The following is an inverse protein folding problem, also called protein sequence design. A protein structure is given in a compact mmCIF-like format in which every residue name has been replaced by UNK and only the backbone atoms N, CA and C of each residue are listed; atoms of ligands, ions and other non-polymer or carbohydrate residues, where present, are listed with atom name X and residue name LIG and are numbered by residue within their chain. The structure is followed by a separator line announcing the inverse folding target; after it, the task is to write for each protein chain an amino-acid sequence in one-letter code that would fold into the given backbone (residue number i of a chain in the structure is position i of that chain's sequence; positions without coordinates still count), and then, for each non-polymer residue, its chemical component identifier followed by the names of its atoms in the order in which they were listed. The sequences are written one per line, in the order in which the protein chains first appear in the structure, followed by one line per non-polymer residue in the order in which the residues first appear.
data_IF_187480844547
#
_entry.id   IF_187480844547
#
_cell.length_a   1.000
_cell.length_b   1.000
_cell.length_c   1.000
_cell.angle_alpha   90.00
_cell.angle_beta   90.00
_cell.angle_gamma   90.00
#
_symmetry.space_group_name_H-M   'P 1'
#
loop_
_entity.id
_entity.type
_entity.pdbx_description
1 polymer ?
#
# COMPACT_ATOMS: atom_id res chain seq x y z
N UNK A 1 55.45 -37.19 24.82
CA UNK A 1 54.16 -36.36 25.29
C UNK A 1 54.10 -34.83 24.38
N UNK A 2 55.14 -34.30 23.62
CA UNK A 2 54.69 -33.66 23.16
C UNK A 2 54.02 -32.93 21.55
N UNK A 3 53.57 -34.80 21.10
CA UNK A 3 53.40 -34.79 19.87
C UNK A 3 51.80 -34.61 19.64
N UNK A 4 51.00 -35.04 21.21
CA UNK A 4 49.88 -34.95 21.10
C UNK A 4 48.80 -33.35 21.66
N UNK A 5 50.05 -32.46 22.10
CA UNK A 5 50.00 -31.32 22.26
C UNK A 5 50.13 -30.48 21.15
N UNK A 6 50.91 -31.17 19.96
CA UNK A 6 50.70 -30.07 18.91
C UNK A 6 49.20 -30.21 18.05
N UNK A 7 48.93 -31.61 17.98
CA UNK A 7 47.96 -32.19 17.24
C UNK A 7 46.91 -31.18 17.94
N UNK A 8 46.35 -31.28 19.18
CA UNK A 8 44.93 -30.70 19.74
C UNK A 8 45.15 -28.54 19.43
N UNK A 9 46.15 -28.44 19.31
CA UNK A 9 46.69 -26.74 18.70
C UNK A 9 46.03 -26.96 17.34
N UNK A 10 46.90 -27.32 16.57
CA UNK A 10 46.07 -27.49 15.09
C UNK A 10 44.58 -27.52 14.95
N UNK A 11 43.71 -28.61 15.36
CA UNK A 11 42.58 -29.24 15.86
C UNK A 11 41.80 -27.66 15.92
N UNK A 12 42.39 -27.03 16.76
CA UNK A 12 41.53 -25.76 17.51
C UNK A 12 41.64 -24.81 16.45
N UNK A 13 42.83 -24.41 15.81
CA UNK A 13 42.97 -23.80 14.64
C UNK A 13 42.18 -23.84 13.42
N UNK A 14 41.94 -25.21 13.14
CA UNK A 14 41.30 -25.40 12.04
C UNK A 14 40.00 -25.19 12.31
N UNK A 15 39.48 -25.72 13.37
CA UNK A 15 38.03 -25.67 13.74
C UNK A 15 37.51 -24.52 13.42
N UNK A 16 38.63 -22.94 13.78
CA UNK A 16 38.11 -21.82 13.99
C UNK A 16 38.04 -21.15 12.75
N UNK A 17 38.99 -21.50 11.65
CA UNK A 17 38.93 -21.96 10.71
C UNK A 17 37.82 -21.73 9.72
N UNK A 18 37.03 -23.14 9.88
CA UNK A 18 36.33 -23.28 9.52
C UNK A 18 35.05 -22.81 9.91
N UNK A 19 34.82 -22.28 11.26
CA UNK A 19 33.59 -21.58 12.09
C UNK A 19 33.62 -19.88 10.91
N UNK A 20 34.78 -19.37 10.90
CA UNK A 20 35.02 -18.32 9.96
C UNK A 20 34.50 -18.58 8.77
N UNK A 21 34.78 -19.59 7.65
CA UNK A 21 34.52 -20.04 6.67
C UNK A 21 32.69 -19.94 6.74
N UNK A 22 32.36 -20.87 7.60
CA UNK A 22 31.39 -20.96 7.64
C UNK A 22 29.79 -19.66 8.06
N UNK A 23 30.75 -19.38 9.04
CA UNK A 23 29.94 -17.47 8.79
C UNK A 23 30.49 -16.72 8.22
N UNK A 24 31.28 -16.74 7.16
CA UNK A 24 31.39 -16.24 5.69
C UNK A 24 30.63 -16.32 4.64
N UNK A 25 30.45 -17.85 4.47
CA UNK A 25 29.63 -18.60 3.40
C UNK A 25 28.00 -18.39 3.93
N UNK A 26 27.20 -18.27 5.26
CA UNK A 26 26.15 -17.79 5.56
C UNK A 26 25.65 -16.10 5.31
N UNK A 27 27.00 -15.25 5.65
CA UNK A 27 26.82 -13.98 4.74
C UNK A 27 25.75 -13.62 3.34
N UNK A 28 26.37 -15.27 2.45
CA UNK A 28 25.86 -15.01 1.07
C UNK A 28 24.62 -15.46 1.00
N UNK A 29 24.01 -16.17 2.35
CA UNK A 29 22.49 -16.96 1.82
C UNK A 29 21.51 -15.68 2.30
N UNK A 30 21.66 -14.65 2.74
CA UNK A 30 20.77 -13.56 2.73
C UNK A 30 20.22 -12.88 1.65
N UNK A 31 18.57 -13.60 1.35
CA UNK A 31 18.25 -12.52 0.15
C UNK A 31 18.35 -11.71 0.11
N UNK A 32 18.69 -10.84 -0.49
CA UNK A 32 18.88 -9.69 -0.94
C UNK A 32 17.89 -9.09 -1.83
N UNK A 33 17.01 -9.87 -1.92
CA UNK A 33 15.07 -9.20 -2.93
C UNK A 33 14.41 -8.52 -2.24
N UNK A 34 15.08 -7.04 -1.75
CA UNK A 34 13.81 -6.44 -1.62
C UNK A 34 13.11 -6.05 -2.98
N UNK A 35 11.88 -6.69 -3.28
CA UNK A 35 11.81 -6.01 -4.72
C UNK A 35 10.68 -5.03 -3.84
N UNK A 36 11.14 -3.69 -3.98
CA UNK A 36 10.23 -2.82 -3.80
C UNK A 36 9.38 -2.43 -5.40
N UNK A 37 7.93 -2.65 -4.83
CA UNK A 37 7.16 -2.77 -5.90
C UNK A 37 6.60 -1.45 -6.04
N UNK A 38 7.21 -0.65 -7.42
CA UNK A 38 7.77 0.30 -7.94
C UNK A 38 6.07 0.65 -8.40
N UNK A 39 4.98 1.13 -7.69
CA UNK A 39 3.35 1.31 -8.40
C UNK A 39 3.47 3.04 -8.58
N UNK A 40 3.44 3.67 -10.46
CA UNK A 40 3.61 4.47 -10.89
C UNK A 40 2.90 5.79 -10.65
N UNK A 41 2.66 6.39 -10.11
CA UNK A 41 1.67 8.14 -9.68
C UNK A 41 0.88 7.97 -10.00
N UNK A 42 1.07 7.38 -11.29
CA UNK A 42 -0.22 7.83 -12.56
C UNK A 42 -0.08 6.83 -13.37
N UNK A 43 -0.89 6.23 -13.74
CA UNK A 43 -1.46 5.48 -14.68
C UNK A 43 -1.44 5.54 -16.14
N UNK A 44 -0.91 4.86 -16.87
CA UNK A 44 -1.06 5.22 -18.35
C UNK A 44 -0.11 6.30 -18.61
N UNK A 45 0.56 7.39 -17.95
CA UNK A 45 0.97 8.65 -18.32
C UNK A 45 0.13 9.64 -18.22
N UNK A 46 -1.36 9.49 -17.44
CA UNK A 46 -2.01 10.20 -17.46
C UNK A 46 -2.07 10.81 -15.75
N UNK A 47 -2.01 12.12 -15.67
CA UNK A 47 -1.76 12.68 -14.83
C UNK A 47 -3.72 13.08 -13.51
N UNK A 48 -4.57 12.90 -14.36
CA UNK A 48 -5.66 12.64 -13.83
C UNK A 48 -6.23 11.10 -13.22
N UNK A 49 -5.08 10.14 -13.33
CA UNK A 49 -5.77 8.60 -13.06
C UNK A 49 -4.53 7.79 -11.96
N UNK A 50 -4.40 8.58 -11.04
CA UNK A 50 -3.76 8.77 -9.77
C UNK A 50 -4.23 7.42 -8.87
N UNK A 51 -2.60 7.43 -8.33
CA UNK A 51 -2.41 6.32 -7.40
C UNK A 51 -2.63 6.23 -5.83
N UNK A 52 -3.49 5.88 -5.39
CA UNK A 52 -4.41 5.87 -4.04
C UNK A 52 -3.45 4.86 -3.48
N UNK A 53 -3.35 3.78 -3.60
CA UNK A 53 -2.23 3.00 -3.20
C UNK A 53 -1.84 1.40 -3.38
N UNK A 54 -0.87 1.31 -3.05
CA UNK A 54 -0.07 -0.30 -3.51
C UNK A 54 -0.58 -1.91 -2.87
N UNK A 55 -0.37 -2.67 -3.35
CA UNK A 55 -0.72 -3.65 -2.35
C UNK A 55 -0.40 -5.16 -3.05
N UNK A 56 0.21 -5.64 -2.83
CA UNK A 56 0.17 -7.47 -3.32
C UNK A 56 0.50 -7.62 -4.67
N UNK A 57 0.99 -6.71 -5.56
CA UNK A 57 1.43 -6.60 -6.79
C UNK A 57 0.27 -5.56 -7.57
N UNK A 58 -0.93 -5.37 -6.72
CA UNK A 58 -1.69 -4.53 -7.17
C UNK A 58 -1.54 -2.71 -6.88
N UNK A 59 -1.76 -2.15 -8.03
CA UNK A 59 -2.04 -0.72 -7.65
C UNK A 59 -3.72 0.21 -7.64
N UNK A 60 -3.92 -0.01 -6.72
CA UNK A 60 -5.70 1.16 -7.33
C UNK A 60 -5.54 2.86 -7.53
N UNK A 61 -6.05 2.71 -8.07
CA UNK A 61 -5.57 4.01 -8.98
C UNK A 61 -7.26 5.04 -8.78
N UNK A 62 -7.81 6.11 -8.74
CA UNK A 62 -8.73 7.29 -8.95
C UNK A 62 -8.73 7.73 -10.43
N UNK A 63 -9.68 7.88 -10.91
CA UNK A 63 -9.52 8.33 -12.61
C UNK A 63 -10.45 10.13 -12.08
N UNK A 64 -9.76 11.06 -11.96
CA UNK A 64 -10.30 12.40 -11.45
C UNK A 64 -11.29 12.63 -12.45
N UNK A 65 -10.72 12.53 -13.40
CA UNK A 65 -11.95 13.09 -15.01
C UNK A 65 -13.20 12.39 -14.48
N UNK A 66 -13.17 11.08 -14.17
CA UNK A 66 -14.75 10.27 -13.85
C UNK A 66 -15.68 11.09 -12.70
N UNK A 67 -14.78 12.17 -11.68
CA UNK A 67 -15.86 12.32 -10.76
C UNK A 67 -16.76 12.82 -10.56
N UNK A 68 -17.97 12.87 -10.29
CA UNK A 68 -19.19 13.16 -10.52
C UNK A 68 -19.69 13.66 -8.64
N UNK A 69 -20.31 14.56 -8.75
CA UNK A 69 -21.45 15.04 -7.59
C UNK A 69 -22.62 14.49 -7.89
N UNK A 70 -23.28 13.31 -7.30
CA UNK A 70 -24.65 12.64 -6.85
C UNK A 70 -25.51 13.35 -6.35
N UNK A 71 -24.94 14.31 -5.22
CA UNK A 71 -25.82 14.96 -4.15
C UNK A 71 -24.58 16.31 -3.73
N UNK A 72 -25.33 17.33 -3.41
CA UNK A 72 -24.72 18.47 -3.00
C UNK A 72 -26.01 19.55 -2.57
N UNK A 73 -25.58 19.36 -0.53
CA UNK A 73 -26.37 19.66 0.23
C UNK A 73 -26.03 19.92 1.67
N UNK A 74 -24.77 21.29 1.63
CA UNK A 74 -23.88 21.13 2.94
C UNK A 74 -24.66 20.62 4.52
N UNK A 75 -24.12 20.07 5.38
CA UNK A 75 -22.93 19.91 5.03
C UNK A 75 -22.74 18.08 4.57
N UNK A 76 -24.12 17.55 3.82
CA UNK A 76 -24.05 16.30 3.42
C UNK A 76 -23.68 16.51 1.67
N UNK A 77 -22.48 15.20 1.39
CA UNK A 77 -22.31 15.26 0.06
C UNK A 77 -22.53 13.93 -0.56
N UNK A 78 -22.44 13.81 -1.84
CA UNK A 78 -21.92 12.17 -2.40
C UNK A 78 -21.65 12.47 -3.49
N UNK A 79 -20.55 12.02 -3.73
CA UNK A 79 -19.95 11.84 -4.84
C UNK A 79 -19.56 10.17 -5.19
N UNK A 80 -19.53 10.25 -6.78
CA UNK A 80 -19.19 8.87 -7.50
C UNK A 80 -17.73 9.52 -8.59
N UNK A 81 -17.09 8.34 -8.25
CA UNK A 81 -15.90 7.80 -9.05
C UNK A 81 -15.30 6.69 -10.16
N UNK A 82 -15.17 6.40 -11.23
CA UNK A 82 -14.06 5.62 -11.42
C UNK A 82 -12.76 5.12 -10.44
N UNK A 83 -12.79 4.22 -10.08
CA UNK A 83 -11.46 3.03 -9.39
C UNK A 83 -10.91 2.29 -10.02
N UNK A 84 -9.51 1.92 -10.47
CA UNK A 84 -8.94 0.81 -11.47
C UNK A 84 -8.06 0.37 -10.04
N UNK A 85 -8.25 -0.57 -10.71
CA UNK A 85 -7.20 -1.62 -9.97
C UNK A 85 -6.45 -2.56 -11.18
N UNK A 86 -5.09 -2.21 -10.92
CA UNK A 86 -3.92 -2.45 -12.24
C UNK A 86 -3.27 -3.57 -11.68
N UNK A 87 -2.95 -5.01 -12.04
CA UNK A 87 -1.70 -5.35 -11.54
C UNK A 87 -0.80 -5.06 -12.45
N UNK A 88 0.48 -4.67 -11.28
CA UNK A 88 1.69 -4.60 -12.02
C UNK A 88 2.74 -5.74 -12.49
N UNK A 89 2.72 -6.46 -11.74
CA UNK A 89 3.37 -7.92 -12.25
C UNK A 89 2.86 -8.06 -13.43
N UNK A 90 2.23 -7.90 -14.03
CA UNK A 90 1.26 -8.38 -15.71
C UNK A 90 1.30 -7.22 -16.59
N UNK A 91 1.15 -5.88 -16.00
CA UNK A 91 1.15 -4.75 -16.37
C UNK A 91 -0.12 -4.76 -17.60
N UNK A 92 -1.27 -5.07 -16.47
CA UNK A 92 -2.74 -5.15 -17.08
C UNK A 92 -3.42 -4.72 -16.05
N UNK A 93 -4.56 -3.74 -16.84
CA UNK A 93 -5.74 -3.30 -16.09
C UNK A 93 -6.49 -4.87 -15.95
N UNK A 94 -6.56 -5.23 -14.13
CA UNK A 94 -7.50 -6.06 -13.80
C UNK A 94 -8.95 -5.75 -13.26
N UNK A 95 -9.24 -4.35 -13.19
CA UNK A 95 -10.37 -4.17 -12.62
C UNK A 95 -11.12 -2.43 -12.99
N UNK A 96 -12.19 -2.47 -13.18
CA UNK A 96 -12.82 -1.16 -13.21
C UNK A 96 -13.88 -1.01 -12.51
N UNK A 97 -14.15 0.11 -11.20
CA UNK A 97 -15.52 -0.27 -10.62
C UNK A 97 -15.90 1.11 -10.52
N UNK A 98 -16.92 1.27 -10.65
CA UNK A 98 -17.60 2.75 -10.28
C UNK A 98 -17.98 2.87 -8.56
N UNK A 99 -17.54 3.85 -7.61
CA UNK A 99 -17.67 4.05 -6.21
C UNK A 99 -18.54 5.03 -5.98
N UNK A 100 -18.88 4.78 -4.81
CA UNK A 100 -19.67 5.94 -4.40
C UNK A 100 -19.80 6.77 -3.14
N UNK A 101 -19.28 7.87 -2.30
CA UNK A 101 -19.30 8.21 -1.32
C UNK A 101 -20.05 8.96 -0.41
N UNK A 102 -20.17 8.87 0.72
CA UNK A 102 -20.92 10.41 0.90
C UNK A 102 -20.34 10.73 2.33
N UNK A 103 -20.29 12.07 2.25
CA UNK A 103 -19.62 12.95 3.22
C UNK A 103 -20.03 13.65 3.99
N UNK A 104 -19.78 13.65 5.14
CA UNK A 104 -20.65 14.56 6.23
C UNK A 104 -19.77 15.62 6.65
N UNK A 105 -19.32 17.03 6.52
CA UNK A 105 -18.58 17.77 6.63
C UNK A 105 -18.94 18.34 7.97
N UNK A 106 -19.87 17.77 8.58
CA UNK A 106 -20.13 18.30 10.35
C UNK A 106 -19.62 17.58 10.97
N UNK A 107 -19.53 16.42 10.69
CA UNK A 107 -19.14 15.26 11.79
C UNK A 107 -17.59 14.71 11.22
N UNK A 108 -17.14 14.86 9.90
CA UNK A 108 -15.83 13.99 8.98
C UNK A 108 -16.04 12.96 8.90
N UNK A 109 -17.41 12.58 8.80
CA UNK A 109 -17.42 10.77 8.66
C UNK A 109 -17.62 10.88 6.90
N UNK A 110 -16.94 10.14 6.81
CA UNK A 110 -17.42 9.29 5.48
C UNK A 110 -17.66 7.98 5.16
N UNK A 111 -18.98 7.51 4.69
CA UNK A 111 -19.58 6.30 4.30
C UNK A 111 -19.30 5.86 2.77
N UNK A 112 -19.05 3.98 2.66
CA UNK A 112 -19.52 3.80 1.17
C UNK A 112 -21.10 3.03 1.10
N UNK A 113 -21.82 3.60 0.36
CA UNK A 113 -23.42 3.15 -0.07
C UNK A 113 -24.12 3.04 0.77
N UNK A 114 -24.22 3.98 1.66
CA UNK A 114 -25.21 4.16 2.75
C UNK A 114 -25.12 3.10 4.43
N UNK A 115 -23.87 2.81 3.98
CA UNK A 115 -23.01 1.91 5.32
C UNK A 115 -22.92 3.13 6.55
N UNK A 116 -22.61 2.16 7.74
CA UNK A 116 -21.93 3.07 8.87
C UNK A 116 -20.78 3.96 8.20
N UNK A 117 -20.40 5.21 9.36
CA UNK A 117 -19.08 5.69 8.70
C UNK A 117 -17.59 4.44 8.44
N UNK A 118 -17.06 4.49 7.45
CA UNK A 118 -15.84 4.28 7.49
C UNK A 118 -14.46 4.96 8.48
N UNK A 119 -14.92 5.95 8.46
CA UNK A 119 -13.75 7.22 9.30
C UNK A 119 -14.64 7.11 10.53
N UNK A 120 -13.80 7.05 11.44
CA UNK A 120 -14.82 7.14 13.03
C UNK A 120 -15.59 5.69 13.44
N UNK A 121 -15.22 5.04 12.58
CA UNK A 121 -14.84 3.53 13.19
C UNK A 121 -13.60 2.70 14.33
N UNK A 122 -14.17 1.99 15.44
CA UNK A 122 -13.32 2.24 17.13
C UNK A 122 -12.80 -0.04 16.18
N UNK A 123 -13.12 -0.23 14.96
CA UNK A 123 -12.59 -1.37 14.71
C UNK A 123 -11.27 -1.92 14.65
N UNK A 124 -10.98 -3.26 14.84
CA UNK A 124 -9.84 -4.34 14.95
C UNK A 124 -8.82 -4.11 13.79
N UNK A 125 -8.96 -3.53 12.78
CA UNK A 125 -8.23 -3.35 11.55
C UNK A 125 -8.30 -2.43 10.97
N UNK A 126 -7.43 -1.32 11.30
CA UNK A 126 -7.28 0.03 11.00
C UNK A 126 -7.03 0.29 9.34
N UNK A 127 -6.23 -0.49 8.95
CA UNK A 127 -5.56 -0.22 7.47
C UNK A 127 -6.18 -0.78 6.24
N UNK A 128 -7.21 -2.36 6.65
CA UNK A 128 -8.41 -1.95 5.70
C UNK A 128 -9.31 -1.36 5.54
N UNK A 129 -9.56 -0.42 6.78
CA UNK A 129 -10.33 0.59 6.25
C UNK A 129 -10.16 1.74 6.18
N UNK A 130 -8.97 2.40 5.92
CA UNK A 130 -8.06 3.79 5.88
C UNK A 130 -8.08 3.51 3.94
N UNK A 131 -8.16 2.16 3.17
CA UNK A 131 -7.64 2.38 2.25
C UNK A 131 -9.41 2.89 1.11
N UNK A 132 -10.29 2.25 1.55
CA UNK A 132 -11.43 3.05 1.29
C UNK A 132 -11.65 4.69 1.66
N UNK A 133 -11.02 4.97 2.87
CA UNK A 133 -11.07 6.42 2.84
C UNK A 133 -10.30 7.41 2.16
N UNK A 134 -8.82 6.72 1.80
CA UNK A 134 -7.66 7.54 1.31
C UNK A 134 -8.02 7.61 -0.32
N UNK A 135 -9.01 6.20 -1.26
CA UNK A 135 -9.66 6.78 -1.82
C UNK A 135 -10.54 7.48 -1.94
N UNK A 136 -11.82 8.00 -0.90
CA UNK A 136 -12.61 8.79 -0.90
C UNK A 136 -12.01 10.40 -1.06
N UNK A 137 -10.76 10.25 0.02
CA UNK A 137 -10.43 11.79 0.17
C UNK A 137 -9.54 12.24 -1.22
N UNK A 138 -9.41 11.36 -1.93
CA UNK A 138 -8.95 11.55 -3.56
C UNK A 138 -10.04 12.09 -4.38
N UNK A 139 -11.11 11.14 -4.54
CA UNK A 139 -11.89 11.68 -4.61
C UNK A 139 -12.74 13.15 -4.32
N UNK A 140 -12.77 13.58 -2.86
CA UNK A 140 -13.01 14.70 -2.45
C UNK A 140 -12.07 15.73 -3.06
N UNK A 141 -11.00 15.57 -3.14
CA UNK A 141 -10.02 16.93 -3.51
C UNK A 141 -10.23 16.73 -5.20
N UNK A 142 -9.93 15.94 -5.69
CA UNK A 142 -10.81 15.96 -7.06
C UNK A 142 -12.19 16.67 -7.70
N UNK A 143 -13.11 16.68 -6.85
CA UNK A 143 -14.05 17.15 -7.16
C UNK A 143 -13.86 18.79 -6.24
N UNK A 144 -13.55 19.09 -5.50
CA UNK A 144 -13.67 20.23 -5.23
C UNK A 144 -12.22 21.23 -5.26
N UNK A 145 -11.42 20.44 -5.63
CA UNK A 145 -10.04 21.06 -5.47
C UNK A 145 -9.35 21.37 -3.94
N UNK A 146 -10.20 20.49 -2.79
CA UNK A 146 -9.54 20.66 -1.57
C UNK A 146 -9.47 19.40 -0.40
N UNK A 147 -8.77 19.81 0.04
CA UNK A 147 -8.35 18.43 0.67
C UNK A 147 -9.20 17.90 1.82
N UNK A 148 -9.62 16.66 1.95
CA UNK A 148 -10.43 16.39 3.36
C UNK A 148 -9.67 16.78 4.49
N UNK A 149 -10.20 17.60 5.66
CA UNK A 149 -9.54 18.02 6.88
C UNK A 149 -10.59 18.11 7.51
N UNK A 150 -12.15 17.22 7.78
CA UNK A 150 -12.61 17.34 9.26
C UNK A 150 -12.65 16.14 9.88
#
# INVERSE_FOLDING_TARGET
MILILKGCAVMKHLSKMMMILFFAVSLFLIPTTNYAEDYPQHLYGNSQIVLVYGRMGYGTYVDKTSVVSEYYNPPYYRLAANVLTYNIDKGTLYKTKTVHYSYDTSTGAISSGGGAPLYDRPNSNIAANQRPVEVAKVIWEAAYNMPWRW
#
